data_IF_444209161739
#
_entry.id   IF_444209161739
#
_cell.length_a   1.000
_cell.length_b   1.000
_cell.length_c   1.000
_cell.angle_alpha   90.00
_cell.angle_beta   90.00
_cell.angle_gamma   90.00
#
_symmetry.space_group_name_H-M   'P 1'
#
loop_
_entity.id
_entity.type
_entity.pdbx_description
1 polymer ?
#
# COMPACT_ATOMS: atom_id res chain seq x y z
N UNK A 1 11.84 15.55 -1.41
CA UNK A 1 11.03 14.77 -2.50
C UNK A 1 11.39 15.29 -3.86
N UNK A 2 11.30 14.25 -4.80
CA UNK A 2 11.30 14.49 -5.98
C UNK A 2 10.04 14.62 -6.54
N UNK A 3 9.79 15.56 -8.06
CA UNK A 3 8.38 15.50 -8.41
C UNK A 3 7.44 14.31 -8.81
N UNK A 4 6.60 13.96 -8.33
CA UNK A 4 5.77 12.86 -8.66
C UNK A 4 5.93 12.59 -9.86
N UNK A 5 5.82 11.05 -10.14
CA UNK A 5 5.42 10.36 -11.76
C UNK A 5 4.47 10.89 -11.72
N UNK A 6 4.10 10.87 -13.13
CA UNK A 6 2.64 11.45 -13.47
C UNK A 6 2.37 9.93 -14.46
N UNK A 7 1.19 9.45 -13.97
CA UNK A 7 1.01 8.24 -14.70
C UNK A 7 -0.16 8.09 -14.91
N UNK A 8 -0.96 7.36 -15.66
CA UNK A 8 -2.57 7.21 -16.56
C UNK A 8 -3.47 7.36 -15.21
N UNK A 9 -4.10 7.49 -15.31
CA UNK A 9 -5.14 8.02 -13.92
C UNK A 9 -6.25 6.52 -14.55
N UNK A 10 -6.50 5.50 -12.88
CA UNK A 10 -7.71 5.22 -13.54
C UNK A 10 -8.41 4.77 -12.25
N UNK A 11 -9.86 4.03 -12.37
CA UNK A 11 -10.56 4.02 -11.25
C UNK A 11 -10.31 2.96 -10.55
N UNK A 12 -10.10 2.22 -9.77
CA UNK A 12 -10.94 0.96 -9.13
C UNK A 12 -11.74 1.13 -7.87
N UNK A 13 -13.14 0.84 -8.31
CA UNK A 13 -14.13 1.49 -7.81
C UNK A 13 -14.42 3.03 -7.95
N UNK A 14 -14.27 3.68 -6.65
CA UNK A 14 -14.52 4.82 -6.45
C UNK A 14 -13.47 4.96 -6.13
N UNK A 15 -12.16 4.47 -5.74
CA UNK A 15 -10.83 5.31 -5.78
C UNK A 15 -10.02 5.39 -6.94
N UNK A 16 -9.48 6.40 -7.44
CA UNK A 16 -8.86 6.74 -8.20
C UNK A 16 -7.28 6.32 -7.60
N UNK A 17 -6.58 6.07 -8.60
CA UNK A 17 -5.43 5.90 -8.60
C UNK A 17 -4.49 6.15 -10.05
N UNK A 18 -3.55 6.52 -9.46
CA UNK A 18 -2.71 7.20 -10.67
C UNK A 18 -2.80 8.60 -10.83
N UNK A 19 -2.36 9.40 -12.14
CA UNK A 19 -2.66 10.86 -12.37
C UNK A 19 -2.34 11.67 -10.85
N UNK A 20 -2.86 12.73 -10.58
CA UNK A 20 -2.34 13.60 -9.42
C UNK A 20 -3.41 12.66 -8.17
N UNK A 21 -3.81 11.66 -8.16
CA UNK A 21 -4.84 11.34 -6.87
C UNK A 21 -3.67 10.92 -5.70
N UNK A 22 -3.85 10.98 -4.47
CA UNK A 22 -2.85 10.47 -3.63
C UNK A 22 -2.55 8.94 -3.68
N UNK A 23 -1.99 8.79 -2.91
CA UNK A 23 -1.06 7.16 -2.96
C UNK A 23 -1.90 6.62 -1.94
N UNK A 24 -2.50 5.20 -2.86
CA UNK A 24 -3.33 4.62 -1.97
C UNK A 24 -2.68 3.60 -0.86
N UNK A 25 -3.63 3.20 -0.14
CA UNK A 25 -3.07 2.09 0.88
C UNK A 25 -4.25 0.45 0.22
N UNK A 26 -3.37 -0.51 0.02
CA UNK A 26 -4.21 -1.94 -0.31
C UNK A 26 -3.82 -2.74 1.25
N UNK A 27 -4.59 -3.53 1.38
CA UNK A 27 -4.55 -4.62 1.77
C UNK A 27 -4.94 -5.82 1.38
N UNK A 28 -4.77 -7.10 1.71
CA UNK A 28 -5.52 -8.40 1.35
C UNK A 28 -6.03 -8.95 2.52
N UNK A 29 -7.38 -9.68 2.50
CA UNK A 29 -7.62 -10.67 3.14
C UNK A 29 -6.73 -11.82 3.38
N UNK A 30 -6.99 -12.53 4.44
CA UNK A 30 -6.19 -13.73 4.86
C UNK A 30 -6.72 -14.97 5.24
N UNK A 31 -8.15 -14.64 5.35
CA UNK A 31 -9.62 -15.72 5.44
C UNK A 31 -9.30 -16.64 4.63
N UNK A 32 -10.14 -17.31 4.27
CA UNK A 32 -10.81 -18.08 3.25
C UNK A 32 -11.85 -17.42 2.42
N UNK A 33 -11.99 -16.90 1.09
CA UNK A 33 -12.78 -16.58 0.52
C UNK A 33 -14.10 -17.17 0.98
N UNK A 34 -14.18 -18.71 0.42
CA UNK A 34 -15.22 -18.85 0.99
C UNK A 34 -16.10 -18.70 2.42
N UNK A 35 -15.38 -17.96 3.07
CA UNK A 35 -15.66 -17.97 4.21
C UNK A 35 -16.51 -16.86 4.08
N UNK A 36 -17.48 -16.20 3.94
CA UNK A 36 -17.88 -15.09 3.81
C UNK A 36 -18.64 -14.43 5.21
N UNK A 37 -18.15 -14.75 5.99
CA UNK A 37 -18.52 -14.14 7.08
C UNK A 37 -17.11 -13.61 7.74
N UNK A 38 -16.42 -14.58 7.85
CA UNK A 38 -15.18 -14.38 8.51
C UNK A 38 -14.66 -13.55 7.51
N UNK A 39 -14.40 -13.48 6.14
CA UNK A 39 -13.79 -12.53 5.32
C UNK A 39 -14.73 -11.39 5.49
N UNK A 40 -16.02 -10.99 5.24
CA UNK A 40 -16.73 -9.21 5.66
C UNK A 40 -16.23 -8.73 6.87
N UNK A 41 -16.02 -9.63 7.84
CA UNK A 41 -15.16 -9.02 9.19
C UNK A 41 -14.00 -8.57 9.27
N UNK A 42 -13.58 -9.37 8.31
CA UNK A 42 -11.57 -9.07 8.89
C UNK A 42 -11.51 -7.66 7.44
N UNK A 43 -12.37 -7.52 6.54
CA UNK A 43 -12.81 -6.54 5.76
C UNK A 43 -13.07 -5.67 6.43
N UNK A 44 -13.60 -5.48 7.08
CA UNK A 44 -14.30 -3.90 7.97
C UNK A 44 -13.33 -3.66 9.20
N UNK A 45 -12.43 -4.74 9.71
CA UNK A 45 -11.51 -4.42 10.14
C UNK A 45 -10.33 -3.74 9.34
N UNK A 46 -9.94 -3.86 8.19
CA UNK A 46 -9.23 -2.91 7.36
C UNK A 46 -10.07 -1.67 7.24
N UNK A 47 -11.21 -1.80 6.74
CA UNK A 47 -11.96 -0.53 6.40
C UNK A 47 -11.75 0.51 7.84
N UNK A 48 -12.11 -0.22 9.04
CA UNK A 48 -11.21 0.52 10.19
C UNK A 48 -10.48 1.09 10.08
N UNK A 49 -9.24 0.31 9.76
CA UNK A 49 -7.78 0.47 9.96
C UNK A 49 -7.63 1.74 8.87
N UNK A 50 -8.19 2.26 7.97
CA UNK A 50 -8.17 3.65 6.66
C UNK A 50 -7.89 2.29 5.68
N UNK A 51 -8.11 1.03 5.71
CA UNK A 51 -7.59 0.51 4.16
C UNK A 51 -8.58 0.87 2.58
N UNK A 52 -8.08 1.32 1.67
CA UNK A 52 -8.88 1.66 0.47
C UNK A 52 -8.85 0.74 -0.48
N UNK A 53 -8.61 -0.34 -0.47
CA UNK A 53 -8.60 -0.96 -1.47
C UNK A 53 -8.43 -2.29 -0.95
N UNK A 54 -9.50 -3.23 -0.77
CA UNK A 54 -9.23 -4.79 -0.50
C UNK A 54 -8.31 -6.01 -1.79
N UNK A 55 -8.36 -6.69 -1.79
CA UNK A 55 -7.67 -7.72 -2.69
C UNK A 55 -8.53 -9.47 -1.39
N UNK A 56 -9.05 -10.61 -2.31
CA UNK A 56 -9.28 -11.03 -1.77
C UNK A 56 -9.03 -12.50 -2.95
N UNK A 57 -8.10 -13.47 -2.70
CA UNK A 57 -7.78 -14.67 -3.34
C UNK A 57 -9.11 -15.28 -3.91
N UNK A 58 -9.15 -16.16 -4.91
CA UNK A 58 -10.06 -16.61 -6.08
C UNK A 58 -9.59 -18.23 -6.58
N UNK A 59 -9.37 -18.84 -5.49
CA UNK A 59 -8.88 -20.72 -6.18
C UNK A 59 -9.84 -20.93 -7.02
N UNK A 60 -10.79 -20.93 -7.26
CA UNK A 60 -12.25 -21.38 -7.60
C UNK A 60 -13.42 -20.55 -7.79
N UNK A 61 -14.53 -21.71 -7.79
CA UNK A 61 -15.47 -20.77 -8.47
C UNK A 61 -16.52 -20.72 -6.75
N UNK A 62 -16.17 -21.69 -6.03
CA UNK A 62 -17.15 -21.56 -5.14
C UNK A 62 -16.85 -19.88 -4.08
N UNK A 63 -15.45 -19.72 -4.24
CA UNK A 63 -14.85 -18.37 -3.65
C UNK A 63 -15.37 -17.51 -4.79
N UNK A 64 -15.57 -17.40 -5.92
CA UNK A 64 -16.30 -16.39 -6.74
C UNK A 64 -17.88 -16.17 -6.31
N UNK A 65 -18.33 -17.23 -5.95
CA UNK A 65 -19.82 -17.18 -5.63
C UNK A 65 -20.18 -16.39 -4.03
N UNK A 66 -18.64 -16.65 -3.53
CA UNK A 66 -18.97 -15.71 -2.22
C UNK A 66 -18.58 -14.75 -2.53
N UNK A 67 -17.88 -14.04 -3.57
CA UNK A 67 -17.12 -12.54 -4.10
C UNK A 67 -18.66 -11.92 -3.84
N UNK A 68 -19.21 -12.36 -4.72
CA UNK A 68 -20.73 -11.27 -5.12
C UNK A 68 -21.62 -11.09 -3.43
N UNK A 69 -21.00 -12.28 -2.48
CA UNK A 69 -22.05 -11.87 -1.22
C UNK A 69 -21.21 -10.88 -0.41
N UNK A 70 -19.79 -11.32 -0.48
CA UNK A 70 -18.80 -10.40 0.07
C UNK A 70 -18.84 -9.04 -0.20
N UNK A 71 -19.11 -8.25 -1.68
CA UNK A 71 -19.26 -7.05 -1.91
C UNK A 71 -20.29 -6.39 -1.52
N UNK A 72 -21.79 -7.20 -1.33
CA UNK A 72 -22.78 -6.85 -1.02
C UNK A 72 -23.03 -5.86 0.65
N UNK A 73 -21.81 -6.98 1.08
CA UNK A 73 -21.74 -6.37 2.58
C UNK A 73 -20.44 -5.49 2.89
N UNK A 74 -19.67 -4.87 1.66
CA UNK A 74 -18.38 -3.93 2.23
C UNK A 74 -18.46 -3.33 1.14
N UNK A 75 -18.23 -1.89 1.81
CA UNK A 75 -18.12 -0.32 0.87
C UNK A 75 -16.71 -0.54 0.38
N UNK A 76 -15.32 -0.50 0.64
CA UNK A 76 -14.22 -0.59 -0.25
C UNK A 76 -14.20 -1.29 -1.02
N UNK A 77 -13.38 -0.93 -2.25
CA UNK A 77 -13.10 -1.74 -3.68
C UNK A 77 -12.45 -3.13 -3.44
N UNK A 78 -12.97 -4.43 -4.08
CA UNK A 78 -12.65 -5.37 -4.02
C UNK A 78 -12.14 -5.81 -5.13
N UNK A 79 -10.81 -6.21 -5.20
CA UNK A 79 -10.00 -7.26 -6.05
C UNK A 79 -10.21 -8.47 -5.90
N UNK A 80 -10.37 -9.12 -6.82
CA UNK A 80 -10.14 -10.32 -7.45
C UNK A 80 -8.44 -10.82 -7.86
N UNK A 81 -8.21 -11.83 -7.14
CA UNK A 81 -6.85 -12.24 -7.43
C UNK A 81 -6.59 -13.43 -8.08
N UNK A 82 -6.77 -13.45 -9.08
CA UNK A 82 -7.20 -14.95 -10.23
C UNK A 82 -5.77 -15.17 -10.75
N UNK A 83 -4.88 -16.46 -10.45
CA UNK A 83 -3.91 -16.73 -11.13
C UNK A 83 -3.66 -17.66 -12.61
N UNK A 84 -4.84 -18.55 -13.41
CA UNK A 84 -4.49 -19.24 -14.10
C UNK A 84 -5.96 -19.43 -15.04
N UNK A 85 -6.98 -18.93 -14.33
CA UNK A 85 -8.67 -19.36 -15.12
C UNK A 85 -9.11 -18.37 -15.29
N UNK A 86 -9.57 -18.09 -16.45
CA UNK A 86 -10.58 -17.21 -17.34
C UNK A 86 -11.98 -17.34 -17.02
N UNK A 87 -12.30 -18.68 -16.39
CA UNK A 87 -13.83 -18.64 -15.72
C UNK A 87 -14.38 -17.94 -14.67
N UNK A 88 -12.96 -18.04 -13.85
CA UNK A 88 -12.99 -17.30 -12.61
C UNK A 88 -12.79 -15.44 -12.89
N UNK A 89 -12.17 -15.56 -13.52
CA UNK A 89 -11.98 -14.05 -13.89
C UNK A 89 -13.64 -13.35 -14.22
N UNK A 90 -14.13 -14.33 -15.39
CA UNK A 90 -15.40 -13.72 -16.01
C UNK A 90 -16.55 -13.41 -14.91
N UNK A 91 -16.62 -14.76 -14.25
CA UNK A 91 -17.46 -15.09 -13.26
C UNK A 91 -16.67 -13.95 -11.94
N UNK A 92 -15.83 -13.28 -11.97
CA UNK A 92 -15.35 -12.05 -11.05
C UNK A 92 -16.24 -10.92 -10.88
N UNK A 93 -15.50 -10.55 -12.73
CA UNK A 93 -16.78 -9.35 -13.15
C UNK A 93 -18.22 -9.69 -12.91
N UNK A 94 -18.82 -10.38 -13.26
CA UNK A 94 -20.41 -10.51 -13.13
C UNK A 94 -20.29 -10.13 -11.61
N UNK A 95 -19.60 -10.63 -10.80
CA UNK A 95 -19.63 -10.59 -9.23
C UNK A 95 -19.70 -9.47 -8.67
N UNK A 96 -19.11 -8.32 -9.61
CA UNK A 96 -18.90 -6.84 -9.36
C UNK A 96 -17.74 -6.17 -8.80
N UNK A 97 -16.79 -6.81 -8.76
CA UNK A 97 -15.87 -6.57 -8.49
C UNK A 97 -15.11 -5.34 -9.19
N UNK A 98 -13.87 -4.57 -8.44
CA UNK A 98 -13.27 -3.31 -8.76
C UNK A 98 -12.51 -3.59 -9.21
N UNK A 99 -11.72 -4.69 -9.69
CA UNK A 99 -10.22 -4.65 -10.16
C UNK A 99 -9.93 -6.13 -10.41
N UNK A 100 -9.67 -6.67 -11.68
CA UNK A 100 -8.79 -8.14 -11.65
C UNK A 100 -7.30 -7.93 -11.15
N UNK A 101 -6.50 -8.85 -10.45
CA UNK A 101 -5.68 -9.25 -10.41
C UNK A 101 -5.20 -10.56 -11.44
N UNK A 102 -4.56 -10.13 -12.15
CA UNK A 102 -4.55 -11.26 -13.43
C UNK A 102 -3.14 -10.79 -14.27
N UNK A 103 -2.67 -11.94 -14.64
CA UNK A 103 -1.39 -12.21 -15.35
C UNK A 103 -2.36 -12.70 -16.86
N UNK A 104 -2.19 -12.04 -17.99
CA UNK A 104 -3.28 -12.47 -19.05
C UNK A 104 -2.06 -13.79 -19.79
N UNK A 105 -0.55 -13.64 -19.76
CA UNK A 105 -0.53 -14.62 -19.96
C UNK A 105 -0.04 -16.23 -19.23
N UNK A 106 -0.46 -16.53 -18.23
CA UNK A 106 -0.71 -16.95 -17.79
C UNK A 106 -1.88 -17.91 -18.13
N UNK A 107 -2.77 -17.54 -18.99
CA UNK A 107 -4.03 -17.93 -19.46
C UNK A 107 -3.16 -19.01 -21.14
N UNK A 108 -2.56 -18.65 -21.50
CA UNK A 108 -1.99 -19.13 -22.41
C UNK A 108 -3.33 -19.58 -23.75
N UNK A 109 -4.31 -19.11 -23.73
CA UNK A 109 -5.65 -19.05 -24.99
C UNK A 109 -5.69 -17.71 -24.83
N UNK A 110 -5.86 -17.11 -26.40
CA UNK A 110 -5.83 -16.26 -26.72
C UNK A 110 -7.21 -15.70 -26.87
N UNK A 111 -7.89 -16.32 -27.29
CA UNK A 111 -9.54 -16.23 -27.43
C UNK A 111 -10.18 -16.23 -25.75
N UNK A 112 -9.58 -16.55 -25.03
CA UNK A 112 -9.73 -16.84 -23.10
C UNK A 112 -9.68 -15.66 -22.99
N UNK A 113 -8.05 -15.08 -23.17
CA UNK A 113 -7.48 -13.62 -22.60
C UNK A 113 -8.92 -12.62 -23.47
N UNK A 114 -9.05 -12.52 -24.77
CA UNK A 114 -9.59 -11.91 -25.28
C UNK A 114 -10.98 -11.62 -24.52
N UNK A 115 -11.91 -12.95 -24.56
CA UNK A 115 -13.15 -12.45 -23.79
C UNK A 115 -12.93 -11.91 -22.38
N UNK A 116 -12.20 -12.13 -21.76
CA UNK A 116 -11.98 -11.67 -20.18
C UNK A 116 -11.56 -9.65 -20.62
N UNK A 117 -10.54 -10.18 -21.35
CA UNK A 117 -10.43 -8.61 -21.57
C UNK A 117 -11.74 -7.46 -22.04
N UNK A 118 -12.38 -8.33 -23.12
CA UNK A 118 -13.76 -7.67 -23.67
C UNK A 118 -14.80 -7.05 -22.59
N UNK A 119 -14.86 -8.49 -21.63
CA UNK A 119 -15.47 -8.14 -20.36
C UNK A 119 -15.28 -7.13 -19.93
N UNK A 120 -13.69 -6.78 -19.15
CA UNK A 120 -13.13 -5.67 -18.14
C UNK A 120 -13.44 -4.52 -19.07
N UNK A 121 -13.45 -4.20 -20.60
CA UNK A 121 -13.63 -3.30 -21.02
C UNK A 121 -14.79 -2.59 -21.02
N UNK A 122 -15.72 -3.43 -21.30
CA UNK A 122 -17.16 -2.95 -21.09
C UNK A 122 -17.54 -2.62 -19.78
N UNK A 123 -17.43 -3.21 -18.90
CA UNK A 123 -17.36 -2.98 -17.14
C UNK A 123 -16.42 -1.66 -16.48
N UNK A 124 -15.92 -1.34 -17.85
CA UNK A 124 -14.69 -0.11 -17.07
C UNK A 124 -13.70 -1.11 -15.79
N UNK A 125 -13.89 -2.06 -15.20
CA UNK A 125 -13.32 -2.39 -14.89
C UNK A 125 -11.43 -3.03 -14.98
N UNK A 126 -10.37 -2.08 -14.40
CA UNK A 126 -9.17 -2.49 -14.47
C UNK A 126 -8.36 -3.88 -13.94
N UNK A 127 -7.27 -4.23 -14.81
CA UNK A 127 -6.86 -5.22 -14.76
C UNK A 127 -5.01 -4.99 -14.13
N UNK A 128 -5.41 -5.58 -12.90
CA UNK A 128 -3.47 -5.48 -12.44
C UNK A 128 -2.51 -6.41 -13.18
N UNK A 129 -1.64 -6.24 -13.50
CA UNK A 129 -0.66 -7.18 -13.88
C UNK A 129 0.32 -7.54 -12.44
N UNK A 130 0.69 -8.80 -12.17
CA UNK A 130 1.42 -8.56 -11.15
C UNK A 130 2.72 -9.80 -11.17
N UNK A 131 3.37 -9.42 -11.56
CA UNK A 131 4.92 -9.97 -11.61
C UNK A 131 5.19 -10.32 -10.25
N UNK A 132 5.67 -11.14 -9.86
CA UNK A 132 6.61 -11.88 -8.71
C UNK A 132 7.65 -12.83 -9.01
N UNK A 133 8.75 -12.51 -8.61
CA UNK A 133 10.24 -12.95 -8.37
C UNK A 133 9.85 -14.51 -8.37
N UNK A 134 9.11 -15.27 -7.30
CA UNK A 134 8.72 -16.67 -7.55
C UNK A 134 7.99 -17.13 -8.79
N UNK A 135 7.51 -16.67 -9.53
CA UNK A 135 6.47 -17.14 -10.21
C UNK A 135 6.59 -16.46 -11.90
N UNK A 136 8.28 -16.12 -12.07
CA UNK A 136 8.71 -15.71 -13.36
C UNK A 136 8.43 -16.72 -14.09
N UNK A 137 8.06 -16.67 -15.26
CA UNK A 137 7.98 -17.86 -16.29
C UNK A 137 9.73 -17.96 -16.65
N UNK A 138 9.90 -19.56 -16.70
CA UNK A 138 11.77 -20.16 -17.80
C UNK A 138 12.16 -18.85 -18.45
N UNK A 139 13.62 -18.74 -18.21
CA UNK A 139 14.19 -17.41 -18.93
C UNK A 139 14.11 -18.21 -20.50
N UNK A 140 13.52 -17.70 -21.83
CA UNK A 140 13.27 -18.39 -22.90
C UNK A 140 11.87 -17.99 -23.04
N UNK A 141 11.12 -18.79 -22.09
CA UNK A 141 9.71 -19.50 -21.84
C UNK A 141 8.73 -18.11 -22.34
N UNK A 142 9.08 -16.83 -21.94
CA UNK A 142 8.18 -15.78 -22.60
C UNK A 142 8.56 -15.81 -24.43
N UNK A 143 7.00 -15.99 -25.33
CA UNK A 143 7.29 -15.81 -26.51
C UNK A 143 7.86 -14.84 -27.16
N UNK A 144 8.55 -13.98 -26.87
CA UNK A 144 8.94 -12.76 -27.28
C UNK A 144 9.41 -12.06 -28.42
N UNK A 145 8.66 -13.24 -29.59
CA UNK A 145 8.69 -12.55 -30.66
C UNK A 145 7.42 -12.09 -31.25
N UNK A 146 6.71 -11.77 -30.18
CA UNK A 146 5.15 -11.01 -30.16
C UNK A 146 4.81 -9.77 -28.99
N UNK A 147 4.57 -8.82 -29.28
CA UNK A 147 3.83 -7.85 -28.16
C UNK A 147 4.85 -7.32 -26.98
N UNK A 148 5.74 -7.15 -27.01
CA UNK A 148 5.90 -5.83 -26.37
C UNK A 148 5.10 -4.64 -26.12
N UNK A 149 5.23 -4.22 -24.69
CA UNK A 149 4.35 -2.97 -24.28
C UNK A 149 4.88 -1.86 -26.22
N UNK A 150 3.52 -1.48 -26.22
CA UNK A 150 3.74 -0.36 -27.29
C UNK A 150 4.79 0.96 -26.62
N UNK A 151 4.98 1.23 -25.86
CA UNK A 151 5.53 2.05 -24.66
C UNK A 151 7.09 1.43 -24.49
N UNK A 152 7.69 0.36 -24.99
CA UNK A 152 8.57 -0.62 -25.07
C UNK A 152 9.96 0.47 -26.02
N UNK A 153 9.36 1.08 -26.55
CA UNK A 153 10.35 2.36 -27.59
C UNK A 153 11.42 3.10 -26.80
N UNK A 154 12.28 1.99 -26.42
CA UNK A 154 14.05 2.45 -25.57
C UNK A 154 14.54 1.33 -24.40
N UNK A 155 13.37 -0.11 -24.92
CA UNK A 155 13.84 -1.09 -24.19
C UNK A 155 14.82 -1.76 -25.04
N UNK A 156 15.13 -1.49 -26.42
CA UNK A 156 15.96 -1.91 -27.27
C UNK A 156 17.59 -1.99 -27.25
N UNK A 157 17.73 -1.56 -25.76
CA UNK A 157 18.96 -1.59 -24.42
C UNK A 157 18.58 -3.33 -23.75
N UNK A 158 17.79 -3.54 -23.46
CA UNK A 158 17.68 -5.03 -22.66
C UNK A 158 17.88 -5.31 -23.54
N UNK A 159 18.41 -6.87 -22.76
CA UNK A 159 19.48 -8.43 -23.34
C UNK A 159 17.16 -8.96 -24.41
N UNK A 160 17.13 -9.16 -25.12
CA UNK A 160 16.21 -10.36 -24.86
C UNK A 160 16.57 -11.65 -24.98
N UNK A 161 15.89 -11.93 -23.98
CA UNK A 161 15.96 -13.65 -23.75
C UNK A 161 16.36 -15.20 -25.11
N UNK A 162 17.41 -14.96 -24.41
CA UNK A 162 18.16 -16.14 -25.70
C UNK A 162 19.39 -15.26 -26.22
N UNK A 163 19.34 -13.89 -26.35
CA UNK A 163 20.66 -13.23 -27.12
C UNK A 163 21.56 -13.24 -26.12
N UNK A 164 21.79 -12.73 -24.92
CA UNK A 164 22.48 -12.47 -24.34
C UNK A 164 22.87 -13.76 -23.30
N UNK A 165 24.14 -13.77 -23.21
CA UNK A 165 25.16 -15.20 -23.02
C UNK A 165 24.46 -14.86 -20.96
N UNK A 166 24.65 -15.94 -20.54
CA UNK A 166 23.60 -16.53 -19.32
C UNK A 166 24.44 -15.43 -18.29
N UNK A 167 25.39 -14.53 -18.58
CA UNK A 167 26.05 -13.69 -17.41
C UNK A 167 25.71 -12.42 -17.16
N UNK A 168 24.98 -11.71 -18.38
CA UNK A 168 24.62 -10.33 -18.38
C UNK A 168 23.08 -10.55 -18.51
N UNK A 169 22.06 -11.46 -18.29
CA UNK A 169 20.93 -11.17 -18.37
C UNK A 169 20.37 -11.25 -16.85
N UNK A 170 20.41 -10.02 -16.11
CA UNK A 170 20.14 -10.07 -14.71
C UNK A 170 18.13 -10.33 -14.26
N UNK A 171 18.13 -10.49 -12.97
CA UNK A 171 16.63 -10.88 -12.50
C UNK A 171 15.75 -9.76 -12.84
N UNK A 172 16.58 -8.60 -12.49
CA UNK A 172 15.89 -7.24 -12.90
C UNK A 172 15.12 -7.16 -14.55
N UNK A 173 16.08 -7.54 -15.04
CA UNK A 173 15.72 -7.25 -16.50
C UNK A 173 14.52 -8.54 -16.94
N UNK A 174 14.74 -9.65 -16.46
CA UNK A 174 13.60 -10.54 -16.47
C UNK A 174 12.62 -10.44 -15.82
N UNK A 175 12.33 -9.36 -14.32
CA UNK A 175 10.75 -9.51 -13.92
C UNK A 175 10.45 -8.13 -15.25
N UNK A 176 11.18 -6.83 -15.35
CA UNK A 176 10.83 -6.02 -16.11
C UNK A 176 10.26 -6.14 -17.58
N UNK A 177 11.29 -7.43 -18.43
CA UNK A 177 10.51 -7.61 -19.80
C UNK A 177 9.15 -8.45 -19.75
N UNK A 178 9.44 -9.69 -18.71
CA UNK A 178 7.80 -9.91 -18.19
C UNK A 178 6.84 -9.32 -18.04
N UNK A 179 6.58 -8.13 -17.28
CA UNK A 179 5.83 -7.02 -17.32
C UNK A 179 5.25 -6.13 -18.25
N UNK A 180 6.57 -6.26 -19.07
CA UNK A 180 6.48 -5.48 -20.93
C UNK A 180 5.24 -6.05 -21.49
N UNK A 181 5.79 -7.87 -21.33
CA UNK A 181 5.34 -8.34 -22.01
C UNK A 181 3.50 -8.84 -21.62
N UNK A 182 3.57 -9.19 -20.53
CA UNK A 182 1.97 -8.84 -20.16
C UNK A 182 1.30 -7.94 -20.30
N UNK A 183 1.82 -6.47 -20.47
CA UNK A 183 1.38 -5.31 -20.79
C UNK A 183 0.88 -5.88 -22.11
N UNK A 184 1.78 -6.06 -23.18
CA UNK A 184 1.51 -6.15 -24.74
C UNK A 184 0.75 -6.76 -25.16
N UNK A 185 0.10 -7.64 -24.43
CA UNK A 185 -0.57 -8.80 -24.53
C UNK A 185 -1.92 -7.68 -24.43
N UNK A 186 -2.37 -6.32 -23.37
CA UNK A 186 -3.61 -6.01 -23.05
C UNK A 186 -3.87 -5.08 -23.94
N UNK A 187 -2.83 -4.58 -24.62
CA UNK A 187 -2.47 -3.07 -25.30
C UNK A 187 -2.93 -4.00 -27.11
N UNK A 188 -2.42 -4.87 -26.95
CA UNK A 188 -2.35 -5.42 -28.65
C UNK A 188 -4.22 -5.70 -28.60
N UNK A 189 -5.18 -5.61 -26.96
CA UNK A 189 -6.56 -5.89 -27.26
C UNK A 189 -7.32 -4.39 -27.33
N UNK A 190 -6.15 -3.55 -27.34
CA UNK A 190 -6.61 -2.35 -27.40
C UNK A 190 -7.40 -2.01 -25.79
N UNK A 191 -6.49 -2.91 -24.80
CA UNK A 191 -6.84 -2.47 -23.21
C UNK A 191 -5.65 -1.61 -22.69
N UNK A 192 -6.21 -0.32 -22.21
CA UNK A 192 -5.53 0.31 -21.17
C UNK A 192 -5.78 0.97 -19.61
N UNK A 193 -6.45 0.17 -19.10
CA UNK A 193 -6.62 0.28 -17.84
C UNK A 193 -6.09 -0.61 -16.77
N UNK A 194 -4.82 -0.24 -16.79
CA UNK A 194 -3.95 -1.53 -16.44
C UNK A 194 -2.97 -0.60 -15.45
N UNK A 195 -2.91 -1.56 -14.47
CA UNK A 195 -1.42 -1.01 -13.38
C UNK A 195 -1.00 -2.55 -13.21
N UNK A 196 0.36 -1.79 -12.51
CA UNK A 196 1.92 -2.88 -12.40
C UNK A 196 2.09 -2.95 -11.19
N UNK A 197 2.51 -4.23 -10.81
CA UNK A 197 2.96 -4.37 -9.78
C UNK A 197 4.39 -5.53 -10.11
N UNK A 198 5.76 -4.90 -9.75
CA UNK A 198 7.01 -6.13 -9.95
C UNK A 198 7.26 -6.36 -8.56
N UNK A 199 7.19 -7.07 -8.08
CA UNK A 199 7.74 -7.86 -6.76
C UNK A 199 8.78 -8.67 -6.29
N UNK A 200 9.93 -8.02 -5.83
CA UNK A 200 10.78 -9.08 -5.07
C UNK A 200 11.03 -9.57 -3.77
N UNK A 201 11.87 -10.12 -3.01
CA UNK A 201 12.21 -10.34 -1.63
C UNK A 201 12.92 -9.40 -1.78
N UNK A 202 14.26 -9.29 -2.90
CA UNK A 202 15.14 -8.17 -2.77
C UNK A 202 14.78 -6.73 -3.05
N UNK A 203 15.72 -6.04 -2.32
CA UNK A 203 14.98 -4.57 -2.31
C UNK A 203 15.63 -3.89 -3.54
N UNK A 204 16.87 -4.27 -3.77
CA UNK A 204 17.83 -3.55 -4.72
C UNK A 204 16.80 -4.38 -6.18
N UNK A 205 16.71 -5.38 -6.56
CA UNK A 205 16.14 -5.94 -7.31
C UNK A 205 14.59 -4.98 -7.54
N UNK A 206 13.72 -5.09 -6.26
CA UNK A 206 12.70 -4.46 -6.50
C UNK A 206 12.91 -3.54 -7.10
N UNK A 207 13.43 -1.95 -6.42
CA UNK A 207 13.39 -0.67 -6.56
C UNK A 207 14.04 -0.56 -7.78
N UNK A 208 15.18 -1.26 -8.58
CA UNK A 208 15.47 -1.23 -9.73
C UNK A 208 14.34 -1.86 -10.93
N UNK A 209 13.68 -2.74 -10.54
CA UNK A 209 12.66 -3.01 -11.70
C UNK A 209 11.72 -1.96 -11.64
N UNK A 210 11.10 -1.34 -10.80
CA UNK A 210 10.32 -0.39 -10.79
C UNK A 210 10.63 0.83 -11.22
N UNK A 211 12.16 1.04 -10.86
CA UNK A 211 12.65 2.64 -11.45
C UNK A 211 12.54 2.48 -13.19
N UNK A 212 12.79 1.14 -13.59
CA UNK A 212 12.96 0.92 -15.18
C UNK A 212 11.78 1.07 -15.95
N UNK A 213 10.63 0.01 -15.26
CA UNK A 213 9.44 0.16 -15.72
C UNK A 213 8.51 1.54 -15.88
N UNK A 214 9.03 2.31 -14.46
CA UNK A 214 8.70 3.75 -14.33
C UNK A 214 8.62 4.55 -15.47
N UNK A 215 10.14 4.65 -16.28
CA UNK A 215 10.90 5.27 -17.23
C UNK A 215 10.05 4.75 -18.75
N UNK A 216 9.20 3.40 -18.67
CA UNK A 216 9.34 3.45 -20.23
C UNK A 216 7.25 3.03 -20.01
N UNK A 217 6.57 2.99 -18.98
CA UNK A 217 5.21 2.98 -19.21
C UNK A 217 4.49 3.83 -18.74
N UNK A 218 3.23 3.98 -19.09
CA UNK A 218 2.57 5.07 -18.45
C UNK A 218 1.56 5.03 -17.39
N UNK A 219 1.49 3.55 -17.51
CA UNK A 219 0.73 2.98 -16.12
C UNK A 219 0.80 3.28 -14.69
N UNK A 220 0.04 3.38 -13.75
CA UNK A 220 0.04 3.50 -12.37
C UNK A 220 0.89 1.81 -12.20
N UNK A 221 1.89 2.14 -11.06
CA UNK A 221 2.38 1.67 -10.12
C UNK A 221 1.88 1.10 -8.88
N UNK A 222 1.76 -0.12 -8.49
CA UNK A 222 1.57 -0.95 -7.17
C UNK A 222 2.81 -1.61 -6.56
N UNK A 223 3.32 -0.34 -5.80
CA UNK A 223 4.72 -1.03 -4.88
C UNK A 223 3.78 -2.16 -4.17
N UNK A 224 5.26 -3.01 -3.60
CA UNK A 224 5.08 -3.82 -2.59
C UNK A 224 6.41 -4.50 -2.42
N UNK A 225 6.89 -4.95 -1.90
CA UNK A 225 8.15 -5.84 -1.05
C UNK A 225 7.05 -7.31 -1.16
N UNK A 226 7.63 -7.98 -1.75
CA UNK A 226 7.04 -9.44 -1.16
C UNK A 226 7.75 -10.94 -0.08
N UNK A 227 7.08 -11.18 0.90
CA UNK A 227 7.65 -12.32 1.69
C UNK A 227 8.52 -11.07 2.76
N UNK A 228 8.34 -10.14 3.47
CA UNK A 228 8.68 -9.15 3.59
C UNK A 228 9.23 -9.41 5.71
N UNK A 229 8.60 -10.15 6.17
CA UNK A 229 8.59 -10.96 6.81
C UNK A 229 7.60 -10.57 8.37
N UNK A 230 8.02 -10.50 9.18
CA UNK A 230 6.79 -10.45 10.49
C UNK A 230 6.64 -8.85 10.89
N UNK A 231 5.63 -8.29 11.49
CA UNK A 231 5.57 -7.04 11.58
C UNK A 231 6.93 -5.96 12.08
N UNK A 232 7.65 -6.55 12.64
CA UNK A 232 8.65 -5.52 13.16
C UNK A 232 9.81 -5.81 12.14
N UNK A 233 10.23 -6.85 11.16
CA UNK A 233 11.28 -6.84 10.42
C UNK A 233 10.64 -6.37 8.90
N UNK A 234 10.04 -6.73 8.94
CA UNK A 234 8.64 -6.26 7.09
C UNK A 234 8.49 -5.32 7.23
N UNK A 235 8.21 -4.51 8.13
CA UNK A 235 7.62 -3.25 8.15
C UNK A 235 8.86 -2.14 8.02
N UNK A 236 10.27 -2.68 8.50
CA UNK A 236 11.68 -1.78 7.97
C UNK A 236 11.93 -2.17 6.61
N UNK A 237 11.78 -3.36 6.12
CA UNK A 237 11.68 -3.99 4.93
C UNK A 237 11.01 -2.73 4.05
N UNK A 238 9.91 -2.82 4.06
CA UNK A 238 9.20 -2.31 3.21
C UNK A 238 9.13 -0.48 3.28
N UNK A 239 9.59 0.24 4.43
CA UNK A 239 9.85 1.33 4.79
C UNK A 239 10.82 2.14 3.85
N UNK A 240 12.02 0.74 4.03
CA UNK A 240 13.20 0.99 3.29
C UNK A 240 12.93 0.81 1.25
N UNK A 241 12.25 -0.15 0.89
CA UNK A 241 11.78 -0.35 -0.45
C UNK A 241 10.86 0.50 -0.87
N UNK A 242 9.74 0.58 -0.38
CA UNK A 242 8.90 1.68 -0.70
C UNK A 242 9.11 3.29 -0.56
N UNK A 243 9.81 3.59 0.32
CA UNK A 243 10.54 4.95 1.26
C UNK A 243 11.49 5.35 -0.09
N UNK A 244 11.95 4.40 -0.86
CA UNK A 244 13.08 4.78 -1.94
C UNK A 244 12.34 5.00 -3.05
N UNK A 245 11.91 4.67 -3.35
CA UNK A 245 10.54 4.16 -4.82
C UNK A 245 9.37 5.71 -4.59
N UNK A 246 9.18 5.71 -3.32
CA UNK A 246 8.10 7.17 -3.16
C UNK A 246 8.89 8.40 -3.15
N UNK A 247 10.18 8.51 -2.17
CA UNK A 247 11.03 9.57 -2.35
C UNK A 247 11.33 9.97 -3.71
N UNK A 248 11.26 9.25 -4.60
CA UNK A 248 11.73 9.33 -5.94
C UNK A 248 10.51 9.78 -7.01
N UNK A 249 9.55 9.86 -6.39
CA UNK A 249 8.32 9.88 -6.80
C UNK A 249 7.58 9.07 -7.29
N UNK A 250 8.06 7.64 -7.14
CA UNK A 250 7.47 6.70 -8.09
C UNK A 250 6.50 5.91 -7.41
N UNK A 251 5.84 5.51 -7.70
CA UNK A 251 4.52 5.04 -6.89
C UNK A 251 2.94 5.62 -6.62
N UNK A 252 2.01 4.80 -7.01
CA UNK A 252 0.49 5.26 -7.23
C UNK A 252 -0.42 4.61 -6.22
N UNK A 253 0.05 3.16 -5.64
CA UNK A 253 -0.72 2.63 -4.82
C UNK A 253 0.15 1.74 -4.00
N UNK A 254 -0.02 1.39 -2.96
CA UNK A 254 1.28 0.22 -1.81
C UNK A 254 0.58 -0.26 -1.36
N UNK A 255 1.26 -1.49 -1.40
CA UNK A 255 0.92 -3.16 -0.03
C UNK A 255 1.92 -3.29 0.50
N UNK A 256 1.95 -3.15 2.12
CA UNK A 256 2.89 -3.85 2.94
C UNK A 256 2.35 -4.82 3.02
N UNK A 257 2.90 -6.23 3.51
CA UNK A 257 3.04 -7.66 3.63
C UNK A 257 3.97 -8.06 4.32
N UNK A 258 2.78 -8.76 5.71
CA UNK A 258 3.80 -9.00 6.84
C UNK A 258 2.76 -10.48 7.39
N UNK A 259 3.90 -11.52 8.05
CA UNK A 259 3.32 -12.22 8.84
C UNK A 259 2.53 -12.34 9.73
N UNK A 260 1.46 -11.15 10.07
CA UNK A 260 0.78 -10.54 11.45
C UNK A 260 -0.45 -10.36 10.74
N UNK A 261 -1.37 -9.53 11.82
CA UNK A 261 -2.42 -9.18 11.32
C UNK A 261 -2.51 -8.38 10.44
N UNK A 262 -3.45 -8.41 9.40
CA UNK A 262 -3.25 -7.31 7.98
C UNK A 262 -4.00 -6.24 8.65
N UNK A 263 -4.17 -5.38 9.62
CA UNK A 263 -4.12 -4.38 9.80
C UNK A 263 -2.80 -4.13 9.97
N UNK A 264 -2.17 -3.77 10.42
CA UNK A 264 -0.52 -3.69 10.85
C UNK A 264 0.33 -3.61 9.73
N UNK A 265 -0.40 -4.15 8.19
CA UNK A 265 0.12 -3.83 6.94
C UNK A 265 -0.48 -2.10 6.48
N UNK A 266 -2.02 -2.27 6.86
CA UNK A 266 -2.56 -0.70 7.26
C UNK A 266 -1.68 0.51 7.38
N UNK A 267 -1.63 0.40 8.81
CA UNK A 267 -1.07 1.43 9.61
C UNK A 267 0.49 1.54 8.72
N UNK A 268 1.23 0.14 9.15
CA UNK A 268 2.52 0.62 8.86
C UNK A 268 2.30 0.92 6.64
N UNK A 269 1.87 0.65 5.97
CA UNK A 269 0.81 1.65 4.44
C UNK A 269 1.26 2.89 5.21
N UNK A 270 0.39 3.58 5.91
CA UNK A 270 0.17 4.72 6.10
C UNK A 270 1.34 6.06 7.29
N UNK A 271 2.03 5.24 8.02
CA UNK A 271 3.26 5.60 8.35
C UNK A 271 4.50 5.91 7.84
N UNK A 272 4.51 5.35 6.88
CA UNK A 272 5.38 4.83 5.48
C UNK A 272 5.09 6.69 4.94
N UNK A 273 3.98 6.78 4.41
CA UNK A 273 3.19 7.55 3.43
C UNK A 273 3.25 8.93 3.89
N UNK A 274 3.03 8.92 6.00
CA UNK A 274 2.98 9.75 6.72
C UNK A 274 4.13 10.63 7.32
N UNK A 275 5.45 9.92 6.92
CA UNK A 275 7.12 10.04 7.50
C UNK A 275 7.09 10.52 5.88
N UNK A 276 6.86 10.22 5.07
CA UNK A 276 7.23 11.21 3.52
C UNK A 276 6.22 12.48 3.55
N UNK A 277 5.18 12.98 3.95
CA UNK A 277 3.97 13.93 3.84
C UNK A 277 3.83 13.68 2.37
N UNK A 278 3.69 12.20 2.26
CA UNK A 278 2.50 11.99 1.34
C UNK A 278 1.23 12.14 1.54
N UNK A 279 0.62 11.53 2.12
CA UNK A 279 -0.78 11.74 2.93
C UNK A 279 -0.39 12.63 4.92
N UNK A 280 -1.94 13.37 4.53
CA UNK A 280 -2.47 13.96 5.90
C UNK A 280 -3.25 13.26 6.32
N UNK A 281 -3.33 11.80 7.11
CA UNK A 281 -4.10 10.96 7.53
C UNK A 281 -3.56 10.44 8.70
N UNK A 282 -4.78 10.56 9.91
CA UNK A 282 -4.33 10.23 11.17
C UNK A 282 -3.46 11.36 11.97
N UNK A 283 -3.26 10.86 13.27
CA UNK A 283 -2.34 11.00 14.33
C UNK A 283 -1.02 10.78 13.58
N UNK A 284 0.12 11.57 14.24
CA UNK A 284 1.22 11.42 14.30
C UNK A 284 2.15 11.19 15.46
N UNK A 285 2.53 10.41 16.54
CA UNK A 285 3.22 10.92 17.71
C UNK A 285 4.65 11.05 17.50
N UNK A 286 5.17 11.82 18.09
CA UNK A 286 5.73 12.22 18.29
C UNK A 286 6.86 12.10 19.35
N UNK A 287 7.41 11.17 19.99
CA UNK A 287 8.05 10.53 21.44
C UNK A 287 9.49 10.84 21.41
N UNK A 288 10.02 11.39 22.60
CA UNK A 288 11.50 11.44 23.00
C UNK A 288 12.04 9.59 23.43
N UNK A 289 13.08 9.82 23.45
CA UNK A 289 13.79 8.26 23.18
C UNK A 289 13.94 7.39 24.64
N UNK A 290 13.48 8.49 25.71
CA UNK A 290 13.72 8.23 27.14
C UNK A 290 15.56 8.16 27.65
N UNK A 291 15.74 9.19 28.26
CA UNK A 291 17.35 9.36 28.76
C UNK A 291 17.53 8.88 30.22
N UNK A 292 18.34 9.23 31.09
CA UNK A 292 18.69 9.64 32.68
C UNK A 292 17.55 10.87 32.69
N UNK A 293 17.00 11.69 31.71
CA UNK A 293 16.45 12.69 32.63
C UNK A 293 15.14 12.80 32.79
N UNK A 294 14.57 11.54 32.11
CA UNK A 294 13.17 11.01 32.34
C UNK A 294 12.45 11.24 33.85
N UNK A 295 11.45 12.00 33.98
CA UNK A 295 10.94 11.23 35.29
C UNK A 295 9.52 10.65 35.40
N UNK A 296 9.31 10.12 34.08
CA UNK A 296 8.27 9.20 34.12
C UNK A 296 8.47 8.31 33.45
N UNK A 297 7.79 6.94 33.18
CA UNK A 297 8.27 5.78 32.03
C UNK A 297 7.38 6.20 31.13
N UNK A 298 8.32 7.09 30.17
CA UNK A 298 7.98 7.63 28.80
C UNK A 298 7.47 6.59 27.44
N UNK A 299 8.27 5.15 27.57
CA UNK A 299 8.18 4.06 26.71
C UNK A 299 6.54 3.37 27.13
N UNK A 300 6.18 3.25 28.48
CA UNK A 300 5.16 2.87 28.11
C UNK A 300 3.93 3.91 27.85
N UNK A 301 4.21 5.39 28.48
CA UNK A 301 3.36 6.45 28.02
C UNK A 301 3.02 6.50 26.74
N UNK A 302 4.05 6.34 25.88
CA UNK A 302 4.32 6.70 24.31
C UNK A 302 3.73 5.22 23.91
N UNK A 303 3.81 4.49 24.25
CA UNK A 303 3.09 2.94 23.54
C UNK A 303 1.41 3.18 23.54
N UNK A 304 1.25 3.52 25.21
CA UNK A 304 -0.33 3.79 25.06
C UNK A 304 -1.15 5.02 24.42
N UNK A 305 -0.09 6.08 23.81
CA UNK A 305 -0.64 6.88 23.22
C UNK A 305 -0.74 6.49 21.96
N UNK A 306 0.42 5.48 21.64
CA UNK A 306 0.03 5.29 19.76
C UNK A 306 -1.09 4.47 19.40
N UNK A 307 -1.09 3.81 20.67
CA UNK A 307 -2.56 2.93 20.67
C UNK A 307 -3.82 3.40 20.68
N UNK A 308 -3.51 4.57 21.34
CA UNK A 308 -4.93 5.35 21.30
C UNK A 308 -5.10 6.74 20.06
N UNK A 309 -4.08 6.84 19.57
CA UNK A 309 -4.05 7.20 18.43
C UNK A 309 -4.12 7.01 17.00
N UNK A 310 -4.37 5.59 16.91
CA UNK A 310 -4.51 4.56 16.12
C UNK A 310 -6.40 4.65 15.28
N UNK A 311 -6.55 5.25 16.06
CA UNK A 311 -8.67 5.46 16.12
C UNK A 311 -8.91 7.61 15.80
N UNK A 312 -7.89 7.97 15.74
CA UNK A 312 -7.62 9.19 15.48
C UNK A 312 -7.52 9.66 14.02
N UNK A 313 -8.60 9.93 13.24
CA UNK A 313 -8.42 10.20 11.59
C UNK A 313 -7.79 11.56 11.06
N UNK A 314 -7.76 12.51 11.84
CA UNK A 314 -7.16 14.19 11.81
C UNK A 314 -5.91 14.15 11.66
N UNK A 315 -5.10 14.91 11.02
CA UNK A 315 -3.63 14.36 10.61
C UNK A 315 -3.34 15.77 11.88
N UNK A 316 -3.22 14.79 12.97
CA UNK A 316 -2.70 15.63 14.54
C UNK A 316 -1.31 15.11 14.65
N UNK A 317 -0.54 16.08 15.29
CA UNK A 317 0.84 15.69 15.70
C UNK A 317 0.95 15.91 17.33
N UNK A 318 0.76 14.46 17.88
CA UNK A 318 1.09 14.53 19.31
C UNK A 318 2.48 14.81 19.99
N UNK A 319 2.69 15.24 20.68
CA UNK A 319 4.32 14.82 21.21
C UNK A 319 4.28 14.52 22.66
N UNK A 320 5.32 13.88 23.53
CA UNK A 320 5.11 12.72 24.59
C UNK A 320 6.74 12.96 24.84
N UNK A 321 6.87 13.86 25.68
CA UNK A 321 8.00 14.37 26.57
C UNK A 321 8.24 13.59 27.81
N UNK A 322 9.43 13.23 28.15
CA UNK A 322 9.54 13.18 29.36
C UNK A 322 10.54 13.37 30.11
N UNK A 323 10.66 14.55 29.91
CA UNK A 323 11.40 16.14 31.00
C UNK A 323 11.19 17.49 30.46
N UNK A 324 11.14 18.43 31.32
CA UNK A 324 10.99 19.60 30.92
C UNK A 324 11.93 20.35 30.58
N UNK A 325 13.34 20.20 29.84
CA UNK A 325 14.05 20.30 29.43
C UNK A 325 14.09 20.48 28.19
N UNK A 326 14.03 19.41 27.62
CA UNK A 326 13.59 19.72 25.96
C UNK A 326 12.55 19.29 25.49
N UNK A 327 11.27 19.10 26.16
CA UNK A 327 10.25 18.74 25.80
C UNK A 327 9.54 19.88 25.54
N UNK A 328 9.70 21.22 25.79
CA UNK A 328 9.04 22.65 25.18
C UNK A 328 9.30 22.67 24.09
N UNK A 329 10.73 22.50 23.71
CA UNK A 329 11.38 22.96 22.24
C UNK A 329 10.92 22.06 21.40
N UNK A 330 11.13 20.38 21.45
CA UNK A 330 10.45 19.66 20.65
C UNK A 330 9.03 19.13 20.59
N UNK A 331 7.99 19.69 21.47
CA UNK A 331 7.07 19.63 21.09
C UNK A 331 6.36 21.13 20.96
N UNK A 332 7.42 21.92 20.22
CA UNK A 332 6.57 23.35 19.76
C UNK A 332 5.64 23.11 18.64
N UNK A 333 6.63 22.09 17.47
CA UNK A 333 5.92 21.71 16.44
C UNK A 333 4.56 20.70 16.50
N UNK A 334 3.80 20.65 17.64
CA UNK A 334 3.03 19.48 17.70
C UNK A 334 1.92 20.75 18.07
N UNK A 335 0.78 19.96 17.45
CA UNK A 335 -0.83 20.68 17.67
C UNK A 335 -1.31 19.87 19.27
N UNK A 336 -0.55 18.94 19.73
CA UNK A 336 -1.10 19.09 21.48
C UNK A 336 0.29 17.75 22.03
N UNK A 337 1.05 18.54 23.02
CA UNK A 337 1.89 17.38 23.46
C UNK A 337 1.66 17.61 25.34
N UNK A 338 2.62 16.53 25.88
CA UNK A 338 3.02 16.53 27.12
C UNK A 338 4.53 16.88 27.00
N UNK A 339 5.07 17.12 28.16
CA UNK A 339 6.33 17.21 28.80
C UNK A 339 6.35 16.96 30.46
N UNK A 340 6.39 15.96 30.62
CA UNK A 340 6.71 15.23 32.34
C UNK A 340 7.92 15.93 32.60
N UNK A 341 7.43 16.20 34.19
CA UNK A 341 8.28 16.42 35.35
C UNK A 341 8.16 16.84 36.96
N UNK A 342 9.15 15.87 37.55
CA UNK A 342 8.78 16.30 39.05
C UNK A 342 7.44 15.86 39.44
N UNK A 343 6.74 14.52 39.15
CA UNK A 343 5.60 14.58 39.65
C UNK A 343 4.40 15.37 39.25
N UNK A 344 4.88 15.81 38.08
CA UNK A 344 3.38 16.79 37.31
C UNK A 344 4.34 16.68 36.03
N UNK A 345 3.32 17.33 34.63
CA UNK A 345 3.27 17.64 33.43
C UNK A 345 2.92 18.69 33.06
N UNK A 346 3.36 18.99 32.45
CA UNK A 346 2.65 20.30 31.55
C UNK A 346 1.82 20.04 29.89
N UNK A 347 1.01 20.65 30.24
CA UNK A 347 0.27 19.91 28.90
C UNK A 347 0.63 21.18 27.80
N UNK A 348 0.73 21.43 26.29
CA UNK A 348 0.98 21.95 25.47
C UNK A 348 0.03 21.77 24.43
N UNK A 349 -0.74 23.09 23.78
CA UNK A 349 -1.44 23.05 22.52
C UNK A 349 -0.55 24.21 21.36
N UNK A 350 -0.65 23.61 20.39
CA UNK A 350 0.28 24.85 19.69
C UNK A 350 0.99 25.36 20.06
N UNK A 351 2.55 24.76 20.27
CA UNK A 351 3.42 24.96 21.40
C UNK A 351 3.76 26.00 22.21
N UNK A 352 2.31 26.47 22.75
CA UNK A 352 2.23 26.93 23.90
C UNK A 352 1.55 26.23 25.32
N UNK A 353 1.97 26.72 26.80
CA UNK A 353 1.45 25.75 27.67
C UNK A 353 -0.06 26.15 27.59
N UNK A 354 -0.77 25.06 27.93
CA UNK A 354 -1.86 24.96 28.19
C UNK A 354 -2.38 24.83 29.43
N UNK A 355 -1.90 24.04 30.28
CA UNK A 355 -1.88 23.73 31.80
C UNK A 355 -1.30 22.96 32.41
N UNK A 356 -1.11 22.92 33.57
CA UNK A 356 -0.02 21.66 34.75
C UNK A 356 -1.27 20.79 35.04
N UNK A 357 -0.74 19.57 35.14
CA UNK A 357 -1.98 18.10 35.87
C UNK A 357 -0.75 17.46 36.65
N UNK A 358 -1.33 16.94 37.66
CA UNK A 358 -0.73 15.44 38.23
C UNK A 358 -0.16 14.67 37.27
N UNK A 359 1.10 13.94 37.86
CA UNK A 359 1.71 12.85 36.94
C UNK A 359 0.47 11.75 36.99
N UNK A 360 -0.43 11.53 37.60
CA UNK A 360 -1.34 10.51 37.51
C UNK A 360 -2.42 10.96 36.40
N UNK A 361 -2.53 11.98 36.25
CA UNK A 361 -3.86 12.65 35.35
C UNK A 361 -3.50 12.47 33.82
N UNK A 362 -1.71 12.53 33.60
CA UNK A 362 -1.24 13.09 32.36
C UNK A 362 -2.15 12.19 30.70
N UNK A 363 -1.81 10.86 30.82
CA UNK A 363 -2.50 10.40 29.52
C UNK A 363 -3.84 11.04 29.35
N UNK A 364 -5.06 11.25 30.30
CA UNK A 364 -6.24 11.66 30.31
C UNK A 364 -6.46 13.16 29.92
N UNK A 365 -5.51 13.84 30.14
CA UNK A 365 -6.02 15.21 29.92
C UNK A 365 -4.86 15.49 28.21
N UNK A 366 -3.71 14.88 28.02
CA UNK A 366 -3.36 14.42 26.76
C UNK A 366 -4.50 14.29 25.99
N UNK A 367 -5.35 13.07 26.04
CA UNK A 367 -6.19 12.76 25.26
C UNK A 367 -7.59 13.11 25.46
N UNK A 368 -7.70 14.33 26.22
CA UNK A 368 -8.27 15.05 26.20
C UNK A 368 -8.36 16.18 25.42
N UNK A 369 -7.06 17.19 25.11
CA UNK A 369 -6.75 17.44 24.28
C UNK A 369 -6.66 17.23 22.44
N UNK A 370 -5.89 15.76 22.40
CA UNK A 370 -6.27 15.19 21.42
C UNK A 370 -7.71 15.27 21.10
N UNK A 371 -8.39 14.69 21.38
CA UNK A 371 -9.84 14.76 20.80
C UNK A 371 -10.84 16.12 20.59
N UNK A 372 -10.34 17.45 21.35
CA UNK A 372 -10.90 18.25 21.05
C UNK A 372 -10.19 19.34 20.06
N UNK A 373 -8.49 18.64 20.01
CA UNK A 373 -7.66 19.20 18.79
C UNK A 373 -8.35 18.39 17.37
N UNK A 374 -9.37 16.94 17.39
CA UNK A 374 -9.54 16.40 16.24
C UNK A 374 -10.97 16.60 16.15
N UNK A 375 -11.79 17.23 17.00
CA UNK A 375 -13.30 17.80 16.65
C UNK A 375 -13.07 19.14 16.21
N UNK A 376 -12.08 20.17 16.41
CA UNK A 376 -11.69 21.40 15.49
C UNK A 376 -11.12 20.92 14.14
N UNK A 377 -10.28 19.90 13.71
CA UNK A 377 -10.09 19.53 12.65
C UNK A 377 -11.63 18.93 11.58
N UNK A 378 -12.07 17.96 12.73
CA UNK A 378 -13.14 17.51 11.50
C UNK A 378 -14.21 18.55 11.20
N UNK A 379 -14.59 19.52 11.36
CA UNK A 379 -15.19 20.84 10.81
C UNK A 379 -14.86 21.66 9.75
N UNK A 380 -13.43 21.16 9.44
CA UNK A 380 -12.75 22.10 8.63
C UNK A 380 -12.52 21.27 7.45
#
# INVERSE_FOLDING_TARGET
MRKRRISKAINVGDVRVGGDAPVSVQSMTKTDTRDVAATVAQIKGLEEAGCEIVRCAVPDMEAVKALAEIRRQTTIPLIADIHFHHQLALESLESGVDCLRLNPGNIRDREKVEQVVREAKARQVPIRIGVNFGSLPPVGGIGLTRGLSRHADGVDKLPKAGEADAGEYSVVDHIVQTGLWEIGILEELDFDLIKISLKAFDIDTTVEAYRRMADVVPYPLHLGITESGTAKSGSIRSAIGLGMLLYEGIGDTIRVSLSDDSREEVYTGFEILKSLELRKAGAVLVACPSCGRADVDVVKLANTVDEMLKKIKSPIKVAVMGCEVNGPGEAKDADVGIAAGAGRAIIFRKGQKARIVAEADMLSALMEEVKTADAELSFV
#
